data_IF_514153050248
#
_entry.id   IF_514153050248
#
_cell.length_a   1.000
_cell.length_b   1.000
_cell.length_c   1.000
_cell.angle_alpha   90.00
_cell.angle_beta   90.00
_cell.angle_gamma   90.00
#
_symmetry.space_group_name_H-M   'P 1'
#
loop_
_entity.id
_entity.type
_entity.pdbx_description
1 polymer ?
#
# COMPACT_ATOMS: atom_id res chain seq x y z
N UNK A 1 18.63 27.32 30.45
CA UNK A 1 18.80 26.54 30.09
C UNK A 1 18.17 25.58 29.57
N UNK A 2 17.90 25.88 29.56
CA UNK A 2 17.98 25.42 28.32
C UNK A 2 17.71 24.59 27.88
N UNK A 3 17.23 24.69 27.83
CA UNK A 3 17.06 24.03 27.54
C UNK A 3 16.56 23.13 26.94
N UNK A 4 16.91 23.80 27.13
CA UNK A 4 17.03 22.42 26.69
C UNK A 4 16.09 22.15 26.39
N UNK A 5 16.48 22.30 26.45
CA UNK A 5 16.42 21.49 25.76
C UNK A 5 15.38 20.34 25.39
N UNK A 6 15.91 20.88 25.39
CA UNK A 6 15.35 20.46 24.70
C UNK A 6 15.15 19.33 24.03
N UNK A 7 15.41 19.13 24.67
CA UNK A 7 15.34 18.42 23.95
C UNK A 7 14.99 17.85 23.60
N UNK A 8 14.43 17.75 23.81
CA UNK A 8 14.01 16.88 23.46
C UNK A 8 13.63 16.72 22.86
N UNK A 9 13.84 17.18 22.56
CA UNK A 9 13.37 16.96 21.61
C UNK A 9 13.21 16.10 21.02
N UNK A 10 13.54 15.83 21.40
CA UNK A 10 13.43 15.67 20.98
C UNK A 10 13.05 15.47 19.79
N UNK A 11 12.93 15.34 19.24
CA UNK A 11 13.76 15.04 18.50
C UNK A 11 13.34 13.62 17.62
N UNK A 12 13.63 13.13 18.19
CA UNK A 12 13.94 11.57 17.29
C UNK A 12 12.58 10.83 17.01
N UNK A 13 11.93 11.76 17.62
CA UNK A 13 10.14 11.30 17.80
C UNK A 13 9.62 10.50 16.49
N UNK A 14 10.40 10.91 15.48
CA UNK A 14 9.56 10.78 13.90
C UNK A 14 9.82 9.02 13.44
N UNK A 15 10.96 8.57 14.00
CA UNK A 15 10.82 6.74 14.19
C UNK A 15 10.09 6.72 14.96
N UNK A 16 9.58 7.12 16.20
CA UNK A 16 8.35 6.66 17.12
C UNK A 16 6.81 6.27 16.55
N UNK A 17 6.71 7.19 15.49
CA UNK A 17 5.41 7.13 15.19
C UNK A 17 5.59 6.61 14.05
N UNK A 18 6.57 6.20 13.24
CA UNK A 18 6.44 4.92 12.04
C UNK A 18 6.02 3.81 12.84
N UNK A 19 6.34 3.50 13.98
CA UNK A 19 6.40 2.70 14.91
C UNK A 19 5.30 2.13 15.85
N UNK A 20 4.25 2.76 15.89
CA UNK A 20 3.50 2.94 16.35
C UNK A 20 2.38 2.01 16.01
N UNK A 21 2.13 1.20 16.77
CA UNK A 21 1.13 -0.15 17.12
C UNK A 21 -0.03 -0.06 18.03
N UNK A 22 -1.04 -0.65 17.64
CA UNK A 22 -2.25 -0.63 18.25
C UNK A 22 -2.64 -2.21 18.00
N UNK A 23 -1.92 -2.27 19.62
CA UNK A 23 -2.54 -4.29 19.77
C UNK A 23 -3.82 -4.37 19.95
N UNK A 24 -4.54 -3.26 19.93
CA UNK A 24 -6.55 -3.63 19.42
C UNK A 24 -6.56 -4.19 18.09
N UNK A 25 -5.62 -3.88 16.89
CA UNK A 25 -6.15 -3.89 15.49
C UNK A 25 -5.13 -4.66 15.03
N UNK A 26 -4.69 -5.66 15.42
CA UNK A 26 -3.71 -6.89 14.86
C UNK A 26 -3.98 -8.19 14.73
N UNK A 27 -3.26 -8.87 13.94
CA UNK A 27 -3.78 -9.97 13.34
C UNK A 27 -3.22 -11.19 14.90
N UNK A 28 -4.58 -12.12 15.48
CA UNK A 28 -3.87 -12.72 16.53
C UNK A 28 -3.14 -14.22 16.05
N UNK A 29 -3.22 -14.25 14.89
CA UNK A 29 -2.19 -15.59 14.17
C UNK A 29 -1.56 -14.58 12.72
N UNK A 30 -0.35 -15.66 12.23
CA UNK A 30 0.33 -14.77 11.22
C UNK A 30 -0.27 -15.54 10.27
N UNK A 31 -0.55 -14.09 9.31
CA UNK A 31 -1.68 -14.35 8.08
C UNK A 31 -0.92 -14.54 6.61
N UNK A 32 -1.37 -15.11 6.21
CA UNK A 32 -0.25 -15.36 4.51
C UNK A 32 -0.78 -14.41 3.36
N UNK A 33 -2.04 -13.91 3.62
CA UNK A 33 -2.75 -13.16 2.84
C UNK A 33 -3.37 -11.68 3.17
N UNK A 34 -3.85 -10.76 2.36
CA UNK A 34 -4.36 -9.70 2.93
C UNK A 34 -4.67 -9.37 1.56
N UNK A 35 -5.69 -7.68 1.67
CA UNK A 35 -5.87 -6.63 0.32
C UNK A 35 -4.48 -5.52 0.91
N UNK A 36 -4.52 -6.12 -0.95
CA UNK A 36 -3.95 -5.06 -1.75
C UNK A 36 -4.94 -3.56 -1.89
N UNK A 37 -4.40 -2.34 -1.59
CA UNK A 37 -5.24 -1.43 -1.89
C UNK A 37 -4.56 -0.47 -2.55
N UNK A 38 -5.83 -0.70 -3.41
CA UNK A 38 -5.25 0.51 -4.87
C UNK A 38 -5.98 2.03 -4.96
N UNK A 39 -5.14 2.58 -4.92
CA UNK A 39 -6.09 4.19 -4.81
C UNK A 39 -5.89 4.90 -5.87
N UNK A 40 -7.15 4.97 -6.66
CA UNK A 40 -7.11 5.96 -8.33
C UNK A 40 -7.32 7.07 -8.26
N UNK A 41 -8.05 7.62 -9.42
CA UNK A 41 -8.43 8.90 -9.80
C UNK A 41 -9.93 8.20 -10.75
N UNK A 42 -10.96 8.39 -9.89
CA UNK A 42 -12.11 8.13 -10.40
C UNK A 42 -12.41 9.28 -11.19
N UNK A 43 -13.31 9.57 -12.35
CA UNK A 43 -13.92 10.98 -12.88
C UNK A 43 -15.19 11.01 -13.97
N UNK A 44 -15.36 12.08 -14.50
CA UNK A 44 -16.06 11.65 -15.82
C UNK A 44 -15.34 10.96 -16.88
N UNK A 45 -14.33 11.36 -17.02
CA UNK A 45 -13.84 10.92 -18.18
C UNK A 45 -12.75 9.50 -17.96
N UNK A 46 -12.71 8.92 -16.80
CA UNK A 46 -12.47 8.00 -16.26
C UNK A 46 -13.22 7.11 -15.50
N UNK A 47 -14.89 6.75 -15.69
CA UNK A 47 -15.23 6.25 -14.82
C UNK A 47 -14.95 5.06 -14.69
N UNK A 48 -14.36 4.24 -15.26
CA UNK A 48 -14.06 2.60 -14.92
C UNK A 48 -12.33 2.49 -15.49
N UNK A 49 -11.57 2.38 -14.68
CA UNK A 49 -10.07 2.34 -14.88
C UNK A 49 -9.56 0.93 -14.94
N UNK A 50 -8.88 0.35 -15.95
CA UNK A 50 -8.34 -0.84 -16.26
C UNK A 50 -7.28 -1.13 -15.46
N UNK A 51 -7.17 -2.09 -14.75
CA UNK A 51 -5.75 -2.13 -13.55
C UNK A 51 -5.20 -3.67 -14.56
N UNK A 52 -3.87 -3.55 -14.13
CA UNK A 52 -3.13 -4.88 -14.79
C UNK A 52 -2.39 -5.07 -13.34
N UNK A 53 -1.96 -6.09 -13.14
CA UNK A 53 -1.29 -6.55 -11.75
C UNK A 53 -0.13 -7.80 -12.35
N UNK A 54 1.41 -7.02 -12.32
CA UNK A 54 2.25 -7.88 -12.56
C UNK A 54 2.54 -8.28 -11.43
N UNK A 55 3.44 -9.80 -11.81
CA UNK A 55 3.92 -10.45 -10.77
C UNK A 55 5.70 -9.85 -11.13
N UNK A 56 6.04 -9.27 -10.10
CA UNK A 56 7.53 -8.41 -10.06
C UNK A 56 7.57 -7.21 -10.77
N UNK A 57 8.64 -6.85 -11.54
CA UNK A 57 8.51 -6.02 -11.80
C UNK A 57 7.46 -5.91 -13.60
N UNK A 58 7.70 -4.83 -13.85
CA UNK A 58 6.78 -4.53 -14.81
C UNK A 58 7.53 -5.18 -15.77
N UNK A 59 8.70 -4.90 -15.57
CA UNK A 59 9.99 -5.05 -16.89
C UNK A 59 9.75 -6.97 -17.42
N UNK A 60 9.28 -8.00 -16.29
CA UNK A 60 9.39 -8.91 -16.35
C UNK A 60 8.37 -9.51 -17.19
N UNK A 61 6.98 -8.39 -17.40
CA UNK A 61 6.09 -9.01 -18.23
C UNK A 61 5.50 -9.60 -17.89
N UNK A 62 5.13 -10.44 -17.08
CA UNK A 62 4.36 -11.52 -16.09
C UNK A 62 2.96 -11.21 -15.58
N UNK A 63 2.11 -11.03 -16.44
CA UNK A 63 0.94 -10.64 -16.16
C UNK A 63 0.19 -11.56 -15.12
N UNK A 64 -0.22 -11.18 -14.05
CA UNK A 64 -1.16 -12.18 -12.87
C UNK A 64 -2.66 -11.70 -13.27
N UNK A 65 -3.31 -10.52 -13.01
CA UNK A 65 -4.22 -10.51 -13.16
C UNK A 65 -4.54 -9.32 -13.74
N UNK A 66 -6.07 -9.21 -14.14
CA UNK A 66 -6.65 -8.31 -14.67
C UNK A 66 -7.84 -8.02 -14.38
N UNK A 67 -8.35 -6.62 -14.04
CA UNK A 67 -9.50 -6.37 -13.89
C UNK A 67 -10.10 -4.61 -13.95
N UNK A 68 -11.35 -4.62 -13.45
CA UNK A 68 -10.83 -2.89 -14.37
C UNK A 68 -12.16 -2.33 -12.19
N UNK A 69 -11.42 -0.91 -12.16
CA UNK A 69 -11.98 -0.41 -10.91
C UNK A 69 -13.04 0.61 -11.60
N UNK A 70 -14.29 0.66 -10.71
CA UNK A 70 -15.29 1.97 -10.76
C UNK A 70 -15.18 2.71 -9.56
N UNK A 71 -14.22 2.09 -8.62
CA UNK A 71 -14.08 3.01 -7.24
C UNK A 71 -12.61 3.98 -6.88
N UNK A 72 -12.66 5.00 -6.31
CA UNK A 72 -11.80 5.55 -6.10
C UNK A 72 -10.84 4.56 -5.29
N UNK A 73 -11.04 3.33 -4.59
CA UNK A 73 -10.20 2.31 -4.11
C UNK A 73 -10.79 0.91 -4.60
N UNK A 74 -9.97 0.20 -5.00
CA UNK A 74 -10.07 -1.29 -5.49
C UNK A 74 -9.44 -1.95 -4.51
N UNK A 75 -9.92 -3.23 -4.21
CA UNK A 75 -9.81 -3.85 -3.01
C UNK A 75 -9.01 -5.12 -3.80
N UNK A 76 -8.07 -5.98 -3.36
CA UNK A 76 -7.38 -7.60 -4.07
C UNK A 76 -7.01 -8.12 -3.39
N UNK A 77 -7.31 -9.22 -2.96
CA UNK A 77 -7.08 -10.36 -1.59
C UNK A 77 -5.93 -11.03 -2.70
N UNK A 78 -4.48 -10.89 -1.87
CA UNK A 78 -3.46 -11.63 -2.27
C UNK A 78 -2.65 -12.07 -1.29
N UNK A 79 -1.55 -12.87 -1.70
CA UNK A 79 -1.19 -13.38 -0.85
C UNK A 79 0.12 -12.68 -0.18
N UNK A 80 0.64 -12.78 1.01
CA UNK A 80 1.86 -12.36 1.24
C UNK A 80 3.18 -12.39 0.53
N UNK A 81 4.28 -11.36 0.88
CA UNK A 81 5.62 -11.80 0.56
C UNK A 81 5.60 -11.76 -1.21
N UNK A 82 4.55 -10.70 -1.58
CA UNK A 82 4.70 -11.22 -3.28
C UNK A 82 5.04 -9.51 -3.53
N UNK A 83 6.04 -9.50 -4.61
CA UNK A 83 5.92 -8.50 -5.30
C UNK A 83 5.22 -8.32 -6.51
N UNK A 84 4.56 -6.87 -5.85
CA UNK A 84 3.47 -6.87 -7.19
C UNK A 84 3.67 -5.37 -7.83
N UNK A 85 3.60 -5.34 -9.58
CA UNK A 85 3.85 -4.05 -10.08
C UNK A 85 1.78 -3.70 -10.30
N UNK A 86 1.68 -2.81 -10.27
CA UNK A 86 -0.08 -2.44 -10.75
C UNK A 86 0.14 -0.82 -11.84
N UNK A 87 -0.42 -1.46 -12.54
CA UNK A 87 -0.54 0.10 -13.62
C UNK A 87 -2.29 -0.01 -13.75
N UNK A 88 -2.54 1.59 -13.78
CA UNK A 88 -3.68 2.05 -14.25
C UNK A 88 -3.51 2.58 -15.73
N UNK A 89 -4.62 2.16 -16.32
CA UNK A 89 -4.51 2.89 -17.68
C UNK A 89 -5.51 4.09 -17.56
N UNK A 90 -5.29 5.53 -17.73
CA UNK A 90 -6.52 6.36 -17.57
C UNK A 90 -6.27 7.37 -18.92
N UNK A 91 -7.79 8.10 -19.38
CA UNK A 91 -7.54 8.43 -20.38
C UNK A 91 -7.42 10.08 -20.24
N UNK A 92 -7.02 11.02 -21.18
CA UNK A 92 -7.21 12.26 -21.01
C UNK A 92 -7.17 13.10 -22.30
N UNK A 93 -8.38 12.80 -22.97
CA UNK A 93 -8.45 13.62 -24.20
C UNK A 93 -7.88 12.64 -25.79
N UNK A 94 -6.95 12.85 -26.18
CA UNK A 94 -6.47 11.78 -27.31
C UNK A 94 -5.37 11.08 -26.56
N UNK A 95 -4.84 11.34 -25.22
CA UNK A 95 -4.17 10.48 -24.70
C UNK A 95 -4.62 9.41 -23.84
N UNK A 96 -3.57 8.97 -24.03
CA UNK A 96 -3.48 7.20 -22.49
C UNK A 96 -2.00 7.74 -21.73
N UNK A 97 -2.66 7.48 -20.43
CA UNK A 97 -1.66 8.00 -19.22
C UNK A 97 -1.66 6.86 -18.46
N UNK A 98 -0.41 6.20 -18.11
CA UNK A 98 -0.18 4.86 -17.74
C UNK A 98 -0.02 5.27 -16.34
N UNK A 99 -0.58 4.54 -14.85
CA UNK A 99 0.13 4.60 -13.95
C UNK A 99 0.94 3.56 -13.01
N UNK A 100 1.66 3.43 -12.47
CA UNK A 100 2.48 2.51 -12.06
C UNK A 100 3.43 2.41 -10.65
N UNK A 101 3.09 1.39 -9.97
CA UNK A 101 3.30 1.69 -8.66
C UNK A 101 3.71 0.54 -8.54
N UNK A 102 4.97 -0.09 -7.55
CA UNK A 102 5.57 -1.74 -6.76
C UNK A 102 5.33 -1.65 -5.53
N UNK A 103 5.17 -2.39 -5.04
CA UNK A 103 5.32 -2.56 -3.24
C UNK A 103 4.91 -4.13 -3.30
N UNK A 104 5.17 -4.68 -2.09
CA UNK A 104 5.04 -5.93 -1.32
C UNK A 104 4.58 -6.02 0.34
N UNK A 105 3.58 -7.10 0.10
CA UNK A 105 3.06 -7.06 1.94
C UNK A 105 3.86 -8.02 2.43
N UNK A 106 4.19 -7.40 3.73
CA UNK A 106 5.29 -8.16 4.54
C UNK A 106 4.74 -7.92 6.00
N UNK A 107 5.00 -8.76 6.88
CA UNK A 107 4.48 -8.82 8.60
C UNK A 107 5.56 -8.28 9.12
N UNK A 108 5.15 -7.60 10.38
CA UNK A 108 5.71 -7.50 11.22
C UNK A 108 4.95 -8.32 12.41
N UNK A 109 6.31 -8.83 13.22
CA UNK A 109 5.46 -9.45 14.27
C UNK A 109 5.73 -8.23 15.47
N UNK A 110 5.05 -8.20 16.44
CA UNK A 110 4.52 -7.55 17.08
C UNK A 110 4.32 -7.83 18.47
N UNK A 111 4.58 -8.81 18.78
CA UNK A 111 4.36 -9.79 19.98
C UNK A 111 5.10 -9.49 20.88
N UNK A 112 6.38 -8.96 21.06
CA UNK A 112 6.99 -8.44 22.24
C UNK A 112 6.31 -6.91 22.51
N UNK A 113 5.77 -6.45 21.99
CA UNK A 113 5.56 -5.09 22.10
C UNK A 113 4.11 -4.71 22.82
N UNK A 114 3.35 -6.36 22.60
CA UNK A 114 1.60 -6.39 22.48
C UNK A 114 1.84 -7.04 24.28
N UNK A 115 2.97 -8.17 23.69
CA UNK A 115 2.62 -9.26 24.88
C UNK A 115 1.33 -10.16 24.87
N UNK A 116 1.38 -10.03 23.64
CA UNK A 116 0.32 -11.27 23.09
C UNK A 116 0.72 -11.53 21.48
N UNK A 117 0.41 -12.76 20.99
CA UNK A 117 0.50 -12.70 19.11
C UNK A 117 -0.52 -11.52 18.70
N UNK A 118 0.45 -10.88 18.10
CA UNK A 118 -0.23 -9.72 16.94
C UNK A 118 0.88 -9.73 15.86
N UNK A 119 0.36 -9.63 14.74
CA UNK A 119 0.88 -9.05 13.57
C UNK A 119 0.10 -8.39 12.68
N UNK A 120 0.90 -7.54 12.35
CA UNK A 120 0.21 -6.49 11.72
C UNK A 120 1.14 -6.35 9.94
N UNK A 121 -0.17 -6.21 8.96
CA UNK A 121 0.54 -6.78 7.33
C UNK A 121 0.49 -4.84 7.20
N UNK A 122 1.94 -5.05 6.54
CA UNK A 122 2.80 -3.68 6.36
C UNK A 122 2.87 -3.44 4.81
N UNK A 123 2.57 -2.47 3.68
CA UNK A 123 2.59 -2.74 2.70
C UNK A 123 1.70 -2.48 1.69
N UNK A 124 1.58 -2.96 0.39
CA UNK A 124 -0.34 -3.16 -0.17
C UNK A 124 -0.39 -1.96 -0.51
N UNK A 125 -0.14 -0.64 -0.59
CA UNK A 125 -0.85 0.34 -0.57
C UNK A 125 -0.32 0.52 -1.75
N UNK A 126 -1.27 0.91 -3.02
CA UNK A 126 -0.56 1.56 -4.34
C UNK A 126 -1.49 3.02 -4.43
N UNK A 127 -0.53 3.90 -4.71
CA UNK A 127 -1.34 5.44 -5.22
C UNK A 127 -0.83 5.05 -6.41
N UNK A 128 -1.99 5.27 -7.42
CA UNK A 128 -2.16 5.51 -8.66
C UNK A 128 -2.88 6.52 -8.94
N UNK A 129 -2.92 7.38 -8.90
CA UNK A 129 -4.31 8.69 -8.45
C UNK A 129 -3.35 9.42 -9.60
N UNK A 130 -4.36 10.16 -10.79
CA UNK A 130 -3.87 11.41 -11.25
C UNK A 130 -3.36 12.52 -10.60
N UNK A 131 -2.35 13.21 -10.93
CA UNK A 131 -1.64 14.02 -10.48
C UNK A 131 -2.18 15.01 -11.81
N UNK A 132 -3.13 16.05 -11.36
CA UNK A 132 -3.38 17.77 -11.65
C UNK A 132 -3.03 18.21 -11.61
#
# INVERSE_FOLDING_TARGET
MLVLLSGKFTACEPEDWMLTIDCADCFGFEPDSANLIINLTINSENDSVPLTFYLGDYEDGVIDWQDTATTEEFLLYSELDRRYTVRATYRSGDRVIEAFDSDKMTIYNANEECGSPCYIVKGGIYDLSLIE
#
